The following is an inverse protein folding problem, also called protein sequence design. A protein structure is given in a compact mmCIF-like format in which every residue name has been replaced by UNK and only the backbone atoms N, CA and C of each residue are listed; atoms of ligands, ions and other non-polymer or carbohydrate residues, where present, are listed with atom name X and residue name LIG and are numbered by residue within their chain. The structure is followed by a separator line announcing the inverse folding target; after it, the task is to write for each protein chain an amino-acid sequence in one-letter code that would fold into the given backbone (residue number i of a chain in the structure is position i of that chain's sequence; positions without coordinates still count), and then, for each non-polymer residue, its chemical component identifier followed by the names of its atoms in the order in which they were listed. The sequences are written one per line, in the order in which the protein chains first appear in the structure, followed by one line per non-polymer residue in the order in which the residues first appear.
data_IF_535590564654
#
_entry.id   IF_535590564654
#
_cell.length_a   1.000
_cell.length_b   1.000
_cell.length_c   1.000
_cell.angle_alpha   90.00
_cell.angle_beta   90.00
_cell.angle_gamma   90.00
#
_symmetry.space_group_name_H-M   'P 1'
#
loop_
_entity.id
_entity.type
_entity.pdbx_description
1 polymer ?
#
# COMPACT_ATOMS: atom_id res chain seq x y z
N UNK A 1 1.20 2.91 8.88
CA UNK A 1 1.53 1.84 8.58
C UNK A 1 1.39 1.27 9.88
N UNK A 2 2.01 0.25 10.68
CA UNK A 2 1.49 -1.06 11.46
C UNK A 2 1.26 -0.17 12.69
N UNK A 3 1.68 0.59 13.31
CA UNK A 3 1.47 1.85 14.15
C UNK A 3 0.94 2.85 14.10
N UNK A 4 -0.17 3.03 13.04
CA UNK A 4 -1.06 4.26 12.78
C UNK A 4 -2.37 4.08 13.79
N UNK A 5 -2.54 5.42 14.27
CA UNK A 5 -3.45 5.56 15.69
C UNK A 5 -4.68 6.21 15.08
N UNK A 6 -4.34 7.07 13.86
CA UNK A 6 -5.50 7.77 13.20
C UNK A 6 -6.20 7.10 12.06
N UNK A 7 -5.58 6.12 11.37
CA UNK A 7 -6.17 5.10 10.49
C UNK A 7 -5.88 4.01 10.96
N UNK A 8 -6.17 3.22 11.93
CA UNK A 8 -5.74 1.87 12.31
C UNK A 8 -5.50 0.59 11.10
N UNK A 9 -4.54 -0.26 11.31
CA UNK A 9 -4.20 -1.04 10.20
C UNK A 9 -5.21 -2.26 9.60
N UNK A 10 -6.49 -1.86 10.60
CA UNK A 10 -7.60 -3.08 10.82
C UNK A 10 -8.52 -2.38 9.58
N UNK A 11 -8.34 -1.28 8.93
CA UNK A 11 -9.61 -0.48 8.12
C UNK A 11 -8.93 -1.39 6.50
N UNK A 12 -7.75 -1.54 6.47
CA UNK A 12 -7.05 -1.21 5.18
C UNK A 12 -6.58 -3.33 5.18
N UNK A 13 -6.54 -3.83 6.32
CA UNK A 13 -6.82 -5.54 6.55
C UNK A 13 -8.21 -5.93 6.53
N UNK A 14 -9.12 -5.39 6.74
CA UNK A 14 -10.61 -5.64 6.55
C UNK A 14 -10.98 -5.35 4.64
N UNK A 15 -10.57 -4.16 4.04
CA UNK A 15 -10.77 -3.86 3.00
C UNK A 15 -10.06 -4.90 1.98
N UNK A 16 -8.70 -5.54 2.13
CA UNK A 16 -8.07 -6.70 1.36
C UNK A 16 -8.19 -7.56 1.52
N UNK A 17 -9.17 -8.24 2.61
CA UNK A 17 -9.52 -9.80 3.09
C UNK A 17 -10.62 -9.51 2.02
N UNK A 18 -11.47 -8.51 2.60
CA UNK A 18 -12.71 -8.62 1.36
C UNK A 18 -12.68 -8.72 0.25
N UNK A 19 -11.51 -8.06 -0.43
CA UNK A 19 -11.18 -8.34 -1.79
C UNK A 19 -10.54 -9.15 -2.48
N UNK A 20 -9.76 -10.10 -2.06
CA UNK A 20 -9.34 -11.76 -1.90
C UNK A 20 -10.30 -12.46 -1.58
N UNK A 21 -11.75 -12.45 -0.94
CA UNK A 21 -12.80 -12.96 -1.32
C UNK A 21 -13.28 -13.00 -2.76
N UNK A 22 -13.42 -11.74 -3.10
CA UNK A 22 -14.16 -11.33 -4.23
C UNK A 22 -13.21 -11.87 -4.98
N UNK A 23 -11.98 -12.49 -5.32
CA UNK A 23 -10.98 -12.76 -5.92
C UNK A 23 -10.74 -11.47 -6.96
N UNK A 24 -10.43 -10.27 -5.84
CA UNK A 24 -9.97 -8.89 -7.08
C UNK A 24 -8.46 -8.84 -6.70
N UNK A 25 -7.51 -9.02 -7.77
CA UNK A 25 -6.13 -8.66 -7.70
C UNK A 25 -5.58 -7.73 -6.76
N UNK A 26 -5.24 -7.99 -6.03
CA UNK A 26 -4.61 -6.94 -4.76
C UNK A 26 -3.56 -7.20 -3.89
N UNK A 27 -3.01 -6.08 -3.99
CA UNK A 27 -1.56 -6.43 -2.78
C UNK A 27 -1.82 -5.29 -1.46
N UNK A 28 -1.40 -5.63 -0.43
CA UNK A 28 -1.27 -4.96 1.04
C UNK A 28 0.32 -5.06 1.28
N UNK A 29 0.86 -3.31 1.56
CA UNK A 29 1.81 -3.44 2.09
C UNK A 29 2.08 -2.98 3.28
N UNK A 30 2.61 -4.24 4.06
CA UNK A 30 2.45 -3.50 6.07
C UNK A 30 4.07 -2.86 5.93
N UNK A 31 4.17 -1.44 6.79
CA UNK A 31 5.67 -1.00 7.11
C UNK A 31 5.34 -1.06 8.35
N UNK A 32 6.03 -1.80 8.79
CA UNK A 32 6.60 -2.00 10.63
C UNK A 32 7.04 -0.52 11.19
N UNK A 33 6.22 -0.83 12.36
CA UNK A 33 6.93 0.91 13.21
C UNK A 33 6.28 2.27 12.61
N UNK A 34 5.63 2.35 11.74
CA UNK A 34 5.23 3.07 10.94
C UNK A 34 4.29 4.03 11.47
N UNK A 35 3.97 5.19 12.01
CA UNK A 35 2.86 5.37 12.32
C UNK A 35 1.97 5.54 11.53
N UNK A 36 0.81 7.27 11.63
CA UNK A 36 0.38 7.75 10.33
C UNK A 36 1.18 7.99 9.42
N UNK A 37 2.09 9.06 9.60
CA UNK A 37 3.22 9.67 9.02
C UNK A 37 4.64 8.80 8.35
N UNK A 38 3.55 7.85 7.87
CA UNK A 38 4.65 7.01 6.92
C UNK A 38 6.43 7.66 6.41
N UNK A 39 5.83 8.73 5.98
CA UNK A 39 7.03 9.66 4.92
C UNK A 39 8.17 10.49 5.93
N UNK A 40 8.16 10.15 7.77
CA UNK A 40 8.86 10.59 8.32
C UNK A 40 10.43 9.61 8.50
N UNK A 41 10.36 8.61 8.05
CA UNK A 41 11.63 7.93 7.95
C UNK A 41 12.04 7.88 6.35
N UNK A 42 12.85 8.36 5.52
CA UNK A 42 12.25 8.53 4.43
C UNK A 42 12.86 7.28 3.30
N UNK A 43 13.57 6.10 4.02
CA UNK A 43 13.14 4.63 3.55
C UNK A 43 12.00 4.16 3.40
N UNK A 44 10.71 4.66 4.38
CA UNK A 44 9.54 4.16 4.51
C UNK A 44 8.83 4.91 2.93
N UNK A 45 8.85 6.23 3.12
CA UNK A 45 8.88 6.76 1.52
C UNK A 45 9.10 6.10 0.44
N UNK A 46 10.30 6.14 0.42
CA UNK A 46 10.78 5.29 -0.81
C UNK A 46 10.03 3.99 -1.23
N UNK A 47 9.95 3.24 0.21
CA UNK A 47 9.25 1.71 -0.18
C UNK A 47 7.75 2.40 -0.48
N UNK A 48 7.21 3.10 0.02
CA UNK A 48 5.71 3.50 -0.92
C UNK A 48 5.69 4.03 -2.18
N UNK A 49 6.68 4.76 -2.41
CA UNK A 49 6.83 5.41 -3.68
C UNK A 49 7.22 4.03 -4.67
N UNK A 50 8.04 3.28 -4.43
CA UNK A 50 8.37 2.21 -5.03
C UNK A 50 7.24 1.11 -5.37
N UNK A 51 6.65 0.85 -4.26
CA UNK A 51 5.33 -0.37 -4.62
C UNK A 51 4.34 0.08 -4.73
N UNK A 52 4.06 1.93 -5.11
CA UNK A 52 3.15 2.36 -5.93
C UNK A 52 3.31 2.44 -7.37
N UNK A 53 4.23 2.75 -7.94
CA UNK A 53 5.14 2.74 -9.27
C UNK A 53 4.93 1.34 -9.91
N UNK A 54 5.45 0.34 -9.34
CA UNK A 54 5.74 -0.92 -9.54
C UNK A 54 4.44 -1.63 -9.80
N UNK A 55 3.03 -1.24 -8.79
CA UNK A 55 1.74 -1.41 -9.20
C UNK A 55 0.96 -0.83 -10.51
N UNK A 56 1.52 0.43 -10.62
CA UNK A 56 1.14 1.22 -12.01
C UNK A 56 1.54 0.85 -13.16
N UNK A 57 2.86 0.34 -13.14
CA UNK A 57 3.61 -0.55 -14.34
C UNK A 57 2.93 -1.75 -14.76
N UNK A 58 2.48 -2.50 -13.89
CA UNK A 58 2.02 -3.56 -14.02
C UNK A 58 0.28 -3.73 -14.56
N UNK A 59 0.29 -2.97 -14.13
CA UNK A 59 -1.73 -2.29 -14.63
C UNK A 59 -1.97 -1.23 -15.77
N UNK A 60 -1.40 -0.19 -15.69
CA UNK A 60 -1.40 0.64 -16.62
C UNK A 60 0.06 0.86 -17.72
N UNK A 61 -0.23 0.11 -18.23
CA UNK A 61 0.62 -0.03 -19.50
C UNK A 61 0.84 1.09 -19.79
N UNK A 62 2.05 1.96 -20.24
CA UNK A 62 2.47 3.47 -21.18
C UNK A 62 1.45 2.92 -22.65
N UNK A 63 0.25 3.75 -22.74
CA UNK A 63 -0.27 3.94 -23.89
C UNK A 63 1.26 4.12 -25.35
N UNK A 64 1.28 3.41 -25.95
CA UNK A 64 2.00 3.53 -27.52
C UNK A 64 1.78 4.75 -28.12
N UNK A 65 2.49 5.51 -27.70
CA UNK A 65 2.59 7.06 -28.78
C UNK A 65 2.58 6.71 -30.51
#
# INVERSE_FOLDING_TARGET
GMEDLRTPPSEAKQLYHALKLRKIETVLVEIPEASHGIANRPSNLITKVAHTVAWLDKYLPAKEE
#
